data_IF_056686486664
#
_entry.id   IF_056686486664
#
_cell.length_a   1.000
_cell.length_b   1.000
_cell.length_c   1.000
_cell.angle_alpha   90.00
_cell.angle_beta   90.00
_cell.angle_gamma   90.00
#
_symmetry.space_group_name_H-M   'P 1'
#
loop_
_entity.id
_entity.type
_entity.pdbx_description
1 polymer ?
#
# COMPACT_ATOMS: atom_id res chain seq x y z
N UNK A 1 -5.55 -8.39 0.14
CA UNK A 1 -3.96 -8.57 -0.76
C UNK A 1 -2.98 -7.49 -0.71
N UNK A 2 -2.27 -7.36 -0.30
CA UNK A 2 -1.09 -6.03 -0.42
C UNK A 2 -0.71 -5.63 -1.73
N UNK A 3 -0.70 -6.70 -2.62
CA UNK A 3 -0.41 -5.95 -4.11
C UNK A 3 -1.53 -5.89 -4.65
N UNK A 4 -2.89 -6.63 -4.42
CA UNK A 4 -4.51 -5.90 -4.84
C UNK A 4 -4.61 -4.58 -4.75
N UNK A 5 -4.23 -4.29 -3.58
CA UNK A 5 -4.25 -3.13 -3.40
C UNK A 5 -3.79 -1.98 -3.50
N UNK A 6 -2.43 -2.13 -3.57
CA UNK A 6 -1.48 -1.52 -4.62
C UNK A 6 -1.42 -1.16 -5.61
N UNK A 7 -1.82 -2.14 -6.38
CA UNK A 7 -2.16 -2.26 -7.96
C UNK A 7 -3.24 -0.91 -8.20
N UNK A 8 -3.95 -1.01 -7.34
CA UNK A 8 -4.89 0.17 -7.10
C UNK A 8 -4.74 1.73 -7.18
N UNK A 9 -3.63 1.88 -6.85
CA UNK A 9 -3.28 3.05 -6.65
C UNK A 9 -3.78 3.61 -5.37
N UNK A 10 -4.19 3.12 -4.24
CA UNK A 10 -4.23 3.18 -3.09
C UNK A 10 -3.35 2.85 -2.07
N UNK A 11 -2.71 3.80 -1.08
CA UNK A 11 -1.70 3.42 -0.07
C UNK A 11 -2.54 2.53 0.56
N UNK A 12 -1.35 1.85 1.28
CA UNK A 12 -1.64 0.55 2.17
C UNK A 12 -1.34 0.85 3.59
N UNK A 13 -2.41 0.88 4.60
CA UNK A 13 -2.16 1.03 5.71
C UNK A 13 -2.32 -0.42 6.81
N UNK A 14 -1.38 -0.81 7.40
CA UNK A 14 -0.90 -2.04 8.13
C UNK A 14 -1.19 -1.55 9.76
N UNK A 15 -1.85 -2.51 10.47
CA UNK A 15 -1.62 -2.44 11.95
C UNK A 15 -0.34 -2.98 12.09
N UNK A 16 1.06 -3.16 13.28
CA UNK A 16 1.85 -3.33 13.91
C UNK A 16 2.09 -4.18 14.55
N UNK A 17 1.18 -5.06 13.91
CA UNK A 17 0.62 -6.67 14.04
C UNK A 17 0.84 -7.55 12.87
N UNK A 18 1.03 -6.88 11.80
CA UNK A 18 0.71 -7.65 10.23
C UNK A 18 2.05 -8.52 10.68
N UNK A 19 1.86 -9.72 9.74
CA UNK A 19 3.11 -11.01 9.83
C UNK A 19 3.95 -10.53 8.87
N UNK A 20 5.38 -10.76 9.33
CA UNK A 20 6.52 -10.57 9.03
C UNK A 20 6.31 -10.76 7.42
N UNK A 21 6.15 -9.66 6.67
CA UNK A 21 6.04 -10.11 4.85
C UNK A 21 7.23 -9.22 3.96
N UNK A 22 7.85 -9.84 3.48
CA UNK A 22 9.06 -8.57 3.07
C UNK A 22 7.93 -7.61 2.00
N UNK A 23 7.10 -8.23 0.87
CA UNK A 23 6.65 -7.20 0.30
C UNK A 23 5.61 -5.83 1.24
N UNK A 24 5.13 -6.47 2.53
CA UNK A 24 4.86 -5.04 3.16
C UNK A 24 5.82 -4.34 3.75
N UNK A 25 6.85 -5.30 3.87
CA UNK A 25 8.22 -4.09 4.58
C UNK A 25 9.22 -3.41 3.60
N UNK A 26 8.74 -4.17 2.51
CA UNK A 26 9.22 -3.13 0.69
C UNK A 26 8.71 -2.19 0.65
N UNK A 27 7.17 -2.14 0.67
CA UNK A 27 5.34 -0.95 0.47
C UNK A 27 6.42 0.19 1.37
N UNK A 28 6.56 -0.10 2.70
CA UNK A 28 6.48 0.79 4.02
C UNK A 28 8.14 1.53 3.31
N UNK A 29 8.90 0.26 3.15
CA UNK A 29 10.30 1.08 2.44
C UNK A 29 9.73 2.43 1.19
N UNK A 30 9.07 1.99 0.26
CA UNK A 30 9.09 2.91 -0.58
C UNK A 30 7.97 4.15 -0.18
N UNK A 31 7.27 3.72 0.59
CA UNK A 31 6.53 4.96 1.10
C UNK A 31 4.78 4.81 0.09
N UNK A 32 5.10 3.72 -0.25
CA UNK A 32 3.44 3.12 -0.66
C UNK A 32 2.78 3.05 0.15
N UNK A 33 3.12 2.40 1.67
CA UNK A 33 2.24 1.97 2.75
C UNK A 33 3.19 2.34 4.34
N UNK A 34 2.25 2.66 5.15
CA UNK A 34 2.71 2.87 6.62
C UNK A 34 1.92 2.16 7.51
N UNK A 35 2.49 2.03 8.71
CA UNK A 35 2.03 1.17 10.20
C UNK A 35 1.61 1.84 10.97
N UNK A 36 0.90 1.48 12.14
CA UNK A 36 0.76 1.84 12.88
C UNK A 36 0.57 1.18 14.42
N UNK A 37 1.61 1.62 15.42
CA UNK A 37 1.28 1.26 16.35
C UNK A 37 -0.50 1.17 17.09
N UNK A 38 -0.79 2.15 16.98
CA UNK A 38 -2.37 2.47 17.58
C UNK A 38 -3.21 2.58 16.29
N UNK A 39 -4.58 2.38 16.44
CA UNK A 39 -5.77 2.34 15.43
C UNK A 39 -5.97 3.92 15.60
N UNK A 40 -5.92 4.94 16.47
CA UNK A 40 -6.35 5.89 16.68
C UNK A 40 -5.01 6.51 15.68
N UNK A 41 -3.71 6.08 15.57
CA UNK A 41 -2.84 7.11 14.55
C UNK A 41 -3.28 6.30 13.45
N UNK A 42 -3.60 5.26 13.24
CA UNK A 42 -4.10 4.75 12.00
C UNK A 42 -5.31 5.95 11.00
N UNK A 43 -6.22 5.75 12.10
CA UNK A 43 -7.17 6.53 12.03
C UNK A 43 -6.96 8.55 11.84
N UNK A 44 -5.87 8.36 12.41
CA UNK A 44 -5.74 10.06 12.29
C UNK A 44 -5.06 10.37 10.43
N UNK A 45 -4.25 9.00 10.50
CA UNK A 45 -3.36 9.40 9.13
C UNK A 45 -4.29 9.34 8.22
N UNK A 46 -5.63 8.15 8.04
CA UNK A 46 -6.31 8.44 6.91
C UNK A 46 -7.40 9.69 6.80
N UNK A 47 -7.14 9.57 8.01
CA UNK A 47 -8.03 11.31 7.73
C UNK A 47 -7.07 12.69 7.04
N UNK A 48 -5.96 12.66 7.69
CA UNK A 48 -4.69 13.58 7.04
C UNK A 48 -4.84 13.40 5.39
N UNK A 49 -4.82 12.13 5.13
CA UNK A 49 -4.72 11.95 3.95
C UNK A 49 -5.83 12.48 2.49
N UNK A 50 -7.16 12.27 3.32
CA UNK A 50 -8.20 12.53 2.55
C UNK A 50 -8.49 14.35 3.01
N UNK A 51 -7.42 14.99 3.55
CA UNK A 51 -7.49 16.36 3.73
C UNK A 51 -6.04 17.07 2.80
N UNK A 52 -4.93 15.85 2.70
CA UNK A 52 -4.01 16.53 1.84
C UNK A 52 -3.90 15.33 0.66
N UNK A 53 -4.50 15.94 -0.43
CA UNK A 53 -4.22 15.97 -2.14
C UNK A 53 -2.67 15.02 -2.39
N UNK A 54 -2.38 16.00 -2.39
CA UNK A 54 -0.82 16.08 -2.77
C UNK A 54 -0.35 15.16 -1.78
N UNK A 55 -0.33 14.76 -0.51
CA UNK A 55 0.12 13.58 -0.17
C UNK A 55 -0.59 12.38 -0.44
N UNK A 56 -1.62 12.21 -0.56
CA UNK A 56 -2.31 10.45 -1.15
C UNK A 56 -1.98 10.40 -2.23
N UNK A 57 -1.48 11.38 -3.24
CA UNK A 57 -1.23 11.41 -4.57
C UNK A 57 0.13 10.41 -4.36
N UNK A 58 1.15 11.24 -3.57
CA UNK A 58 2.24 10.30 -3.61
C UNK A 58 2.24 9.10 -3.16
N UNK A 59 1.63 8.76 -2.22
CA UNK A 59 1.54 7.47 -2.02
C UNK A 59 0.64 7.00 -2.60
N UNK A 60 0.17 7.07 -3.37
CA UNK A 60 -0.79 5.91 -4.48
C UNK A 60 0.36 5.65 -5.57
N UNK A 61 1.08 6.85 -5.93
CA UNK A 61 1.75 6.26 -6.90
C UNK A 61 2.90 5.47 -6.71
N UNK A 62 3.59 5.93 -5.48
CA UNK A 62 4.41 5.16 -5.24
C UNK A 62 4.23 3.92 -4.67
N UNK A 63 2.69 3.53 -3.93
CA UNK A 63 2.36 1.93 -4.08
C UNK A 63 1.97 1.31 -5.53
N UNK A 64 1.94 2.13 -6.59
CA UNK A 64 1.40 1.46 -7.99
C UNK A 64 2.77 1.31 -8.89
N UNK A 65 4.37 2.51 -8.41
CA UNK A 65 5.25 1.86 -8.75
C UNK A 65 6.22 0.85 -8.15
N UNK A 66 5.27 0.75 -6.71
CA UNK A 66 6.05 -0.61 -6.05
C UNK A 66 5.46 -1.94 -6.70
N UNK A 67 4.15 -2.27 -7.50
CA UNK A 67 3.99 -2.83 -7.67
C UNK A 67 4.65 -3.18 -9.22
N UNK A 68 4.39 -2.09 -10.45
CA UNK A 68 5.09 -2.40 -11.35
C UNK A 68 6.40 -2.99 -11.60
N UNK A 69 7.32 -2.62 -10.84
CA UNK A 69 8.54 -2.94 -10.10
C UNK A 69 9.10 -4.63 -9.36
N UNK A 70 7.62 -5.05 -8.99
CA UNK A 70 7.57 -6.24 -8.75
C UNK A 70 8.33 -7.20 -10.25
N UNK A 71 8.69 -8.12 -10.05
CA UNK A 71 9.04 -9.68 -10.99
C UNK A 71 7.48 -10.21 -10.68
N UNK A 72 7.06 -10.75 -12.05
CA UNK A 72 5.76 -10.95 -12.02
C UNK A 72 4.62 -10.61 -11.02
N UNK A 73 4.76 -9.82 -11.00
CA UNK A 73 3.70 -9.39 -10.00
C UNK A 73 2.47 -9.20 -11.28
N UNK A 74 2.57 -8.47 -12.87
CA UNK A 74 1.59 -8.33 -13.58
C UNK A 74 0.67 -9.57 -13.68
N UNK A 75 1.62 -10.21 -13.67
CA UNK A 75 0.86 -12.02 -14.41
C UNK A 75 -0.12 -12.05 -12.98
N UNK A 76 0.73 -12.07 -12.01
CA UNK A 76 -0.40 -12.61 -11.15
C UNK A 76 -1.93 -11.58 -10.79
N UNK A 77 -1.92 -10.70 -10.66
CA UNK A 77 -2.90 -9.48 -11.27
C UNK A 77 -3.51 -10.23 -12.18
N UNK A 78 -3.31 -10.17 -13.48
CA UNK A 78 -4.14 -10.34 -14.40
C UNK A 78 -4.71 -11.63 -14.47
N UNK A 79 -4.02 -12.80 -13.71
CA UNK A 79 -4.68 -14.06 -13.49
C UNK A 79 -6.08 -13.72 -12.44
N UNK A 80 -5.51 -13.35 -11.48
CA UNK A 80 -7.12 -13.11 -10.55
C UNK A 80 -8.09 -12.03 -11.35
N UNK A 81 -7.65 -11.25 -12.30
CA UNK A 81 -8.87 -10.04 -13.06
C UNK A 81 -9.60 -11.15 -13.41
N UNK A 82 -8.78 -12.03 -14.40
CA UNK A 82 -9.38 -13.09 -15.23
C UNK A 82 -9.89 -14.10 -14.98
N UNK A 83 -9.66 -14.69 -13.33
CA UNK A 83 -10.55 -15.85 -12.62
C UNK A 83 -11.91 -15.21 -12.56
#
# INVERSE_FOLDING_TARGET
>A
NILEAATFGIPVIFGNQYKKNPEADELIAQNGGKSFAKEELASDFVLELTQNSNLLKEMSQNAEDFVHNQPNSSEIILKKILE
#
